data_IF_672724489048
#
_entry.id   IF_672724489048
#
_cell.length_a   1.000
_cell.length_b   1.000
_cell.length_c   1.000
_cell.angle_alpha   90.00
_cell.angle_beta   90.00
_cell.angle_gamma   90.00
#
_symmetry.space_group_name_H-M   'P 1'
#
loop_
_entity.id
_entity.type
_entity.pdbx_description
1 polymer ?
#
# COMPACT_ATOMS: atom_id res chain seq x y z
N UNK A 1 -5.23 11.95 -2.87
CA UNK A 1 -6.88 11.63 -2.70
C UNK A 1 -7.26 10.74 -3.57
N UNK A 2 -8.53 10.01 -3.65
CA UNK A 2 -8.61 9.04 -4.67
C UNK A 2 -8.30 8.90 -5.78
N UNK A 3 -8.46 9.59 -6.50
CA UNK A 3 -7.76 9.73 -7.99
C UNK A 3 -6.72 9.28 -8.14
N UNK A 4 -5.67 9.81 -7.02
CA UNK A 4 -4.18 9.69 -7.47
C UNK A 4 -4.08 8.16 -6.74
N UNK A 5 -4.34 8.04 -6.07
CA UNK A 5 -4.53 6.31 -5.44
C UNK A 5 -5.25 4.90 -6.08
N UNK A 6 -6.27 4.90 -7.08
CA UNK A 6 -6.36 4.53 -7.98
C UNK A 6 -5.19 4.40 -9.18
N UNK A 7 -4.25 5.45 -9.08
CA UNK A 7 -3.57 5.47 -10.52
C UNK A 7 -1.87 3.87 -9.85
N UNK A 8 -2.04 4.08 -9.16
CA UNK A 8 -1.29 3.33 -8.18
C UNK A 8 -1.40 1.68 -8.14
N UNK A 9 -0.02 0.70 -7.95
CA UNK A 9 -0.12 -0.67 -7.41
C UNK A 9 -1.02 -0.41 -6.22
N UNK A 10 -0.90 0.51 -5.35
CA UNK A 10 -0.83 0.01 -4.07
C UNK A 10 -1.32 2.10 -3.67
N UNK A 11 -2.69 2.14 -3.02
CA UNK A 11 -3.02 3.15 -3.03
C UNK A 11 -3.64 3.52 -1.66
N UNK A 12 -3.17 4.50 -0.82
CA UNK A 12 -3.85 5.17 0.20
C UNK A 12 -4.37 6.52 0.51
N UNK A 13 -6.05 6.66 1.21
CA UNK A 13 -6.42 7.82 0.90
C UNK A 13 -6.68 8.13 2.75
N UNK A 14 -6.82 9.12 3.23
CA UNK A 14 -7.56 9.38 4.59
C UNK A 14 -8.73 9.64 4.21
N UNK A 15 -9.61 8.45 4.65
CA UNK A 15 -11.24 9.13 4.68
C UNK A 15 -11.14 10.03 5.83
N UNK A 16 -12.39 10.77 5.93
CA UNK A 16 -12.70 11.44 7.14
C UNK A 16 -13.18 10.97 7.99
N UNK A 17 -13.62 10.87 9.32
CA UNK A 17 -13.84 10.23 10.50
C UNK A 17 -12.43 8.98 11.36
N UNK A 18 -11.64 9.40 10.95
CA UNK A 18 -10.32 8.48 11.47
C UNK A 18 -10.74 6.84 10.67
N UNK A 19 -10.90 6.82 9.49
CA UNK A 19 -10.98 5.85 8.31
C UNK A 19 -9.49 6.41 7.52
N UNK A 20 -9.30 5.08 6.66
CA UNK A 20 -8.23 4.97 5.93
C UNK A 20 -8.83 3.96 4.65
N UNK A 21 -9.07 4.10 3.67
CA UNK A 21 -9.08 3.45 2.36
C UNK A 21 -7.99 3.25 1.50
N UNK A 22 -7.86 1.81 1.09
CA UNK A 22 -6.51 1.63 0.21
C UNK A 22 -7.36 1.25 -0.80
N UNK A 23 -6.12 1.41 -1.71
CA UNK A 23 -6.55 0.64 -2.82
C UNK A 23 -5.58 -0.10 -3.78
N UNK A 24 -5.90 -0.91 -4.70
CA UNK A 24 -4.58 -2.22 -4.83
C UNK A 24 -5.13 -1.95 -6.42
N UNK A 25 -4.01 -1.70 -7.08
CA UNK A 25 -4.56 -1.90 -8.80
C UNK A 25 -5.68 -0.89 -9.62
N UNK A 26 -6.08 0.00 -8.84
CA UNK A 26 -6.93 0.81 -8.79
C UNK A 26 -8.12 0.42 -8.76
N UNK A 27 -8.41 -0.92 -7.27
CA UNK A 27 -9.55 -0.97 -7.08
C UNK A 27 -9.64 -1.29 -5.03
N UNK A 28 -10.56 -0.44 -4.89
CA UNK A 28 -10.95 -0.41 -3.12
C UNK A 28 -10.40 -2.07 -2.65
N UNK A 29 -9.52 -2.19 -1.73
CA UNK A 29 -9.21 -3.26 -1.15
C UNK A 29 -9.68 -3.19 0.37
N UNK A 30 -9.11 -2.27 1.33
CA UNK A 30 -9.37 -2.50 2.41
C UNK A 30 -9.64 -0.94 2.91
N UNK A 31 -10.25 -1.00 4.20
CA UNK A 31 -10.97 -0.15 5.00
C UNK A 31 -10.26 -0.43 6.51
N UNK A 32 -9.75 0.54 6.73
CA UNK A 32 -9.00 0.68 8.17
C UNK A 32 -9.46 1.31 8.94
N UNK A 33 -10.02 1.62 10.08
CA UNK A 33 -10.08 2.48 11.27
C UNK A 33 -9.22 2.89 11.79
N UNK A 34 -8.76 4.05 12.68
CA UNK A 34 -8.04 4.70 13.86
C UNK A 34 -8.63 3.59 15.05
N UNK A 35 -7.61 2.73 15.65
CA UNK A 35 -7.51 1.57 16.77
C UNK A 35 -7.09 0.51 16.32
N UNK A 36 -7.94 0.18 14.90
CA UNK A 36 -7.93 -1.39 14.49
C UNK A 36 -6.71 -2.43 14.30
N UNK A 37 -6.09 -1.66 13.23
CA UNK A 37 -4.60 -1.82 13.07
C UNK A 37 -3.46 -0.58 13.13
N UNK A 38 -2.12 -0.77 13.10
CA UNK A 38 -1.35 0.27 12.81
C UNK A 38 -1.71 0.28 10.99
N UNK A 39 -2.09 1.63 10.72
CA UNK A 39 -2.52 1.52 9.23
C UNK A 39 -0.72 1.58 8.57
N UNK A 40 0.34 1.73 9.25
CA UNK A 40 1.66 1.42 9.07
C UNK A 40 2.08 -0.07 8.43
N UNK A 41 1.89 -0.99 9.42
CA UNK A 41 1.99 -2.29 9.60
C UNK A 41 1.26 -3.08 8.42
N UNK A 42 0.19 -2.42 8.10
CA UNK A 42 -0.78 -2.98 7.29
C UNK A 42 -0.49 -3.02 5.73
N UNK A 43 -0.16 -1.43 5.87
CA UNK A 43 1.10 -1.09 4.53
C UNK A 43 2.17 -1.57 3.45
N UNK A 44 2.86 -2.05 5.20
CA UNK A 44 4.44 -2.35 5.19
C UNK A 44 3.75 -3.90 4.26
N UNK A 45 3.02 -4.69 5.23
CA UNK A 45 2.87 -6.43 4.63
C UNK A 45 2.43 -6.30 3.60
N UNK A 46 1.71 -5.33 2.84
CA UNK A 46 1.04 -5.21 1.68
C UNK A 46 2.12 -4.92 0.37
N UNK A 47 2.63 -4.48 1.03
CA UNK A 47 4.06 -3.71 0.02
C UNK A 47 5.36 -4.60 -0.27
N UNK A 48 5.89 -5.38 0.88
CA UNK A 48 6.10 -6.98 1.17
C UNK A 48 5.65 -8.02 0.37
N UNK A 49 4.64 -8.32 0.68
CA UNK A 49 3.95 -9.21 -0.48
C UNK A 49 3.86 -9.14 -1.85
N UNK A 50 3.44 -7.71 -2.14
CA UNK A 50 4.10 -7.50 -3.73
C UNK A 50 4.63 -7.40 -4.06
N UNK A 51 5.44 -6.94 -3.21
CA UNK A 51 7.51 -7.04 -3.77
C UNK A 51 8.00 -8.65 -3.93
N UNK A 52 7.45 -9.45 -2.95
CA UNK A 52 7.53 -11.11 -2.86
C UNK A 52 6.87 -11.68 -4.60
N UNK A 53 6.01 -10.78 -4.60
CA UNK A 53 5.22 -11.68 -5.73
C UNK A 53 6.10 -11.18 -6.91
N UNK A 54 6.46 -10.13 -7.66
CA UNK A 54 7.11 -8.35 -8.53
C UNK A 54 8.38 -9.02 -8.28
N UNK A 55 9.30 -9.53 -7.15
CA UNK A 55 10.64 -9.61 -7.82
C UNK A 55 11.22 -10.59 -8.81
N UNK A 56 11.84 -10.41 -10.17
CA UNK A 56 12.98 -10.76 -10.40
C UNK A 56 14.22 -10.34 -9.36
N UNK A 57 14.63 -11.30 -8.38
CA UNK A 57 16.33 -10.82 -7.93
C UNK A 57 16.87 -10.12 -9.10
N UNK A 58 16.88 -8.50 -8.82
CA UNK A 58 17.74 -7.90 -9.28
C UNK A 58 18.54 -7.43 -8.88
N UNK A 59 20.42 -7.30 -9.26
CA UNK A 59 21.64 -7.35 -8.77
C UNK A 59 21.67 -6.21 -7.39
N UNK A 60 22.02 -6.55 -6.48
CA UNK A 60 22.74 -5.28 -5.68
C UNK A 60 23.51 -4.52 -6.26
N UNK A 61 23.28 -3.27 -6.44
CA UNK A 61 24.31 -2.34 -7.34
C UNK A 61 25.35 -2.11 -6.70
N UNK A 62 26.13 -2.74 -6.89
CA UNK A 62 28.16 -2.38 -6.38
C UNK A 62 28.08 -1.39 -6.58
N UNK A 63 28.55 -0.78 -5.40
CA UNK A 63 28.74 1.02 -5.23
C UNK A 63 30.49 0.85 -6.13
N UNK A 64 30.71 1.23 -6.55
CA UNK A 64 32.36 1.81 -7.54
C UNK A 64 32.71 2.59 -6.28
#
# INVERSE_FOLDING_TARGET
>A
GPGEALMTDIGLTGGGNGTHQIYLSGEKAHRLKEGDESVIDHLVRMVEERAAETEPKSPRRTRA
#
